data_IF_331996260571
#
_entry.id   IF_331996260571
#
_cell.length_a   1.000
_cell.length_b   1.000
_cell.length_c   1.000
_cell.angle_alpha   90.00
_cell.angle_beta   90.00
_cell.angle_gamma   90.00
#
_symmetry.space_group_name_H-M   'P 1'
#
loop_
_entity.id
_entity.type
_entity.pdbx_description
1 polymer ?
#
# COMPACT_ATOMS: atom_id res chain seq x y z
N UNK A 1 -4.99 -9.47 17.44
CA UNK A 1 -4.04 -8.42 16.75
C UNK A 1 -3.88 -8.17 15.57
N UNK A 2 -3.95 -7.50 14.74
CA UNK A 2 -3.93 -7.51 13.29
C UNK A 2 -2.61 -6.63 13.14
N UNK A 3 -1.14 -6.80 12.25
CA UNK A 3 -0.51 -6.07 11.91
C UNK A 3 -0.37 -5.92 10.31
N UNK A 4 -0.64 -4.37 10.06
CA UNK A 4 -0.37 -4.15 8.04
C UNK A 4 0.91 -3.85 8.15
N UNK A 5 1.85 -4.31 7.00
CA UNK A 5 2.72 -4.53 6.68
C UNK A 5 3.34 -3.91 5.09
N UNK A 6 3.51 -2.90 5.01
CA UNK A 6 3.81 -2.27 3.67
C UNK A 6 4.83 -2.89 2.56
N UNK A 7 4.68 -3.68 1.67
CA UNK A 7 5.39 -3.96 1.04
C UNK A 7 6.03 -3.37 -0.44
N UNK A 8 7.06 -3.35 -0.12
CA UNK A 8 8.49 -2.76 -0.83
C UNK A 8 9.45 -3.13 -1.75
N UNK A 9 9.58 -3.16 -2.83
CA UNK A 9 10.47 -3.80 -3.59
C UNK A 9 11.75 -3.60 -3.38
N UNK A 10 12.62 -4.21 -2.99
CA UNK A 10 14.32 -4.01 -2.81
C UNK A 10 14.60 -3.59 -1.59
N UNK A 11 13.22 -3.36 -0.95
CA UNK A 11 13.69 -2.71 0.54
C UNK A 11 12.88 -3.47 1.45
N UNK A 12 12.17 -4.07 1.68
CA UNK A 12 11.35 -5.02 2.87
C UNK A 12 10.51 -6.06 2.37
N UNK A 13 10.94 -7.10 1.11
CA UNK A 13 10.03 -7.67 -0.01
C UNK A 13 11.02 -9.15 0.10
N UNK A 14 11.89 -9.08 1.14
CA UNK A 14 13.01 -10.31 0.34
C UNK A 14 12.70 -11.48 1.54
N UNK A 15 12.99 -12.77 1.57
CA UNK A 15 12.73 -13.96 2.15
C UNK A 15 13.92 -14.02 3.83
N UNK A 16 14.24 -13.13 3.47
CA UNK A 16 15.44 -12.47 5.23
C UNK A 16 14.56 -11.81 5.92
N UNK A 17 13.72 -10.79 5.15
CA UNK A 17 12.91 -9.76 6.31
C UNK A 17 11.68 -10.65 6.40
N UNK A 18 10.57 -11.32 5.58
CA UNK A 18 9.63 -12.29 6.21
C UNK A 18 10.39 -13.30 7.11
N UNK A 19 11.58 -13.60 7.60
CA UNK A 19 11.84 -14.74 8.36
C UNK A 19 11.96 -13.70 9.62
N UNK A 20 12.57 -12.62 9.76
CA UNK A 20 12.57 -11.58 10.50
C UNK A 20 11.59 -10.95 11.36
N UNK A 21 10.78 -11.12 10.55
CA UNK A 21 9.17 -10.59 10.88
C UNK A 21 8.62 -11.71 11.53
N UNK A 22 8.91 -12.87 11.33
CA UNK A 22 7.90 -14.27 11.55
C UNK A 22 8.71 -14.41 13.06
N UNK A 23 9.64 -13.59 13.11
CA UNK A 23 10.62 -14.10 14.71
C UNK A 23 10.07 -12.67 15.48
N UNK A 24 10.01 -11.94 14.85
CA UNK A 24 9.32 -10.71 15.75
C UNK A 24 8.22 -11.07 16.57
N UNK A 25 7.46 -11.57 15.57
CA UNK A 25 5.83 -12.02 15.62
C UNK A 25 5.84 -13.45 16.67
N UNK A 26 6.73 -14.46 17.12
CA UNK A 26 6.63 -15.35 17.72
C UNK A 26 5.74 -15.05 19.31
N UNK A 27 5.00 -16.05 19.32
CA UNK A 27 4.06 -15.54 20.32
C UNK A 27 3.58 -15.54 20.29
N UNK A 28 3.03 -14.19 19.47
CA UNK A 28 1.57 -12.99 19.81
C UNK A 28 0.56 -13.92 18.37
N UNK A 29 -0.64 -14.13 19.56
CA UNK A 29 -1.83 -14.70 18.36
C UNK A 29 -2.14 -12.89 17.65
N UNK A 30 -1.67 -13.25 16.80
CA UNK A 30 -1.57 -12.31 15.68
C UNK A 30 -2.03 -12.60 14.24
N UNK A 31 -2.10 -11.63 13.36
CA UNK A 31 -2.61 -11.83 11.68
C UNK A 31 -1.75 -10.67 10.56
N UNK A 32 -1.04 -10.93 9.75
CA UNK A 32 0.05 -9.89 9.14
C UNK A 32 -0.72 -9.73 8.19
N UNK A 33 -1.47 -8.10 7.79
CA UNK A 33 -2.03 -7.75 6.39
C UNK A 33 -1.22 -7.38 5.56
N UNK A 34 -0.54 -8.20 4.35
CA UNK A 34 0.41 -7.57 3.53
C UNK A 34 -0.05 -6.74 2.49
N UNK A 35 0.00 -5.50 2.38
CA UNK A 35 0.06 -4.31 1.50
C UNK A 35 0.76 -3.97 0.26
N UNK A 36 0.77 -4.72 -0.49
CA UNK A 36 1.77 -4.25 -1.63
C UNK A 36 1.79 -2.62 -2.11
N UNK A 37 2.26 -1.78 -1.67
CA UNK A 37 2.35 -0.34 -2.14
C UNK A 37 1.92 -0.39 -3.52
N UNK A 38 1.03 0.82 -3.65
CA UNK A 38 0.97 1.38 -5.09
C UNK A 38 1.79 2.16 -5.58
N UNK A 39 2.37 1.89 -6.79
CA UNK A 39 3.31 2.80 -7.27
C UNK A 39 3.08 4.30 -7.21
N UNK A 40 3.80 5.08 -6.52
CA UNK A 40 3.75 6.26 -6.28
C UNK A 40 4.84 7.15 -7.29
N UNK A 41 4.09 7.79 -8.46
CA UNK A 41 5.54 8.39 -9.28
C UNK A 41 6.35 9.49 -8.50
N UNK A 42 6.16 9.81 -7.85
CA UNK A 42 6.32 11.45 -6.71
C UNK A 42 7.41 10.00 -6.15
N UNK A 43 7.38 9.24 -5.83
CA UNK A 43 8.48 8.69 -4.64
C UNK A 43 9.20 7.37 -5.00
N UNK A 44 9.29 7.18 -6.31
CA UNK A 44 10.41 6.23 -6.73
C UNK A 44 10.55 5.06 -6.06
N UNK A 45 10.09 4.50 -5.18
CA UNK A 45 9.26 3.47 -4.29
C UNK A 45 8.59 2.24 -5.18
N UNK A 46 9.22 1.39 -5.85
CA UNK A 46 8.54 0.07 -6.08
C UNK A 46 7.94 -0.74 -5.29
N UNK A 47 6.35 -0.90 -5.53
CA UNK A 47 5.74 -1.79 -4.97
C UNK A 47 6.23 -3.00 -5.12
N UNK A 48 5.86 -4.01 -4.26
CA UNK A 48 6.29 -5.29 -4.79
C UNK A 48 5.41 -5.98 -5.63
N UNK A 49 5.63 -6.60 -6.71
CA UNK A 49 4.25 -7.40 -7.90
C UNK A 49 3.89 -8.47 -6.78
N UNK A 50 2.62 -8.75 -7.28
CA UNK A 50 2.08 -9.62 -7.14
C UNK A 50 2.64 -11.16 -6.72
N UNK A 51 3.55 -11.48 -7.61
CA UNK A 51 4.40 -12.64 -7.21
C UNK A 51 5.02 -12.57 -6.14
N UNK A 52 6.47 -11.08 -5.79
CA UNK A 52 6.89 -11.31 -4.80
C UNK A 52 5.99 -11.02 -3.58
N UNK A 53 5.17 -10.51 -3.40
CA UNK A 53 4.31 -10.21 -2.23
C UNK A 53 3.25 -11.86 -1.88
N UNK A 54 2.96 -12.33 -2.70
CA UNK A 54 2.45 -14.20 -2.26
C UNK A 54 3.40 -15.53 -1.88
N UNK A 55 5.09 -14.77 -2.43
CA UNK A 55 6.18 -15.22 -2.15
C UNK A 55 6.74 -15.12 -0.40
N UNK A 56 6.28 -13.25 -0.06
CA UNK A 56 6.57 -13.41 0.86
C UNK A 56 5.63 -14.30 1.86
N UNK A 57 3.94 -13.85 1.29
CA UNK A 57 3.15 -14.78 2.42
C UNK A 57 3.61 -16.36 2.57
N UNK A 58 3.70 -16.89 1.63
CA UNK A 58 4.21 -18.23 1.58
C UNK A 58 5.41 -18.54 2.62
N UNK A 59 6.46 -17.56 2.80
CA UNK A 59 7.59 -17.50 3.58
C UNK A 59 6.73 -17.17 5.47
N UNK A 60 5.97 -16.18 5.34
CA UNK A 60 5.40 -15.65 6.78
C UNK A 60 4.94 -17.13 7.13
N UNK A 61 3.72 -17.84 6.45
CA UNK A 61 3.41 -19.02 6.65
C UNK A 61 4.15 -19.86 7.22
N UNK A 62 4.80 -20.67 6.09
CA UNK A 62 6.22 -21.28 6.62
C UNK A 62 6.90 -21.23 7.97
N UNK A 63 7.07 -20.00 8.29
CA UNK A 63 7.17 -19.82 9.41
C UNK A 63 6.41 -19.78 10.81
N UNK A 64 5.52 -19.98 10.36
CA UNK A 64 4.45 -20.06 11.19
C UNK A 64 3.35 -18.99 11.28
N UNK A 65 4.08 -17.42 10.97
CA UNK A 65 2.94 -16.33 10.95
C UNK A 65 1.84 -16.59 10.31
N UNK A 66 0.76 -16.05 10.44
CA UNK A 66 -0.94 -16.35 10.10
C UNK A 66 -0.46 -15.26 8.90
N UNK A 67 -0.65 -15.08 7.39
CA UNK A 67 -0.54 -13.76 7.06
C UNK A 67 -1.83 -13.94 5.73
N UNK A 68 -2.14 -12.46 5.32
CA UNK A 68 -3.12 -12.44 4.00
C UNK A 68 -2.41 -11.40 3.51
N UNK A 69 -2.25 -11.60 1.60
CA UNK A 69 -2.43 -10.06 0.94
C UNK A 69 -3.35 -9.69 0.84
N UNK A 70 -3.50 -8.47 0.83
CA UNK A 70 -4.06 -7.31 0.86
C UNK A 70 -4.72 -7.27 -0.74
N UNK A 71 -5.89 -7.94 -1.38
CA UNK A 71 -6.19 -7.49 -3.00
C UNK A 71 -6.27 -5.75 -3.51
N UNK A 72 -5.39 -5.15 -3.92
CA UNK A 72 -5.95 -3.95 -4.77
C UNK A 72 -7.08 -4.20 -5.73
N UNK A 73 -8.28 -3.14 -5.40
CA UNK A 73 -9.22 -3.59 -5.87
C UNK A 73 -9.08 -3.09 -6.89
N UNK A 74 -7.75 -2.24 -7.66
CA UNK A 74 -8.04 -1.39 -8.41
C UNK A 74 -6.78 -1.26 -9.78
N UNK A 75 -6.17 -2.82 -9.50
CA UNK A 75 -5.35 -3.02 -11.08
C UNK A 75 -5.20 -4.29 -12.12
N UNK A 76 -6.78 -4.57 -12.21
CA UNK A 76 -7.95 -5.32 -13.05
C UNK A 76 -8.62 -4.25 -13.55
N UNK A 77 -8.72 -3.13 -13.09
CA UNK A 77 -9.86 -2.30 -13.47
C UNK A 77 -9.33 -0.83 -13.59
N UNK A 78 -8.36 -0.79 -15.23
CA UNK A 78 -8.28 0.72 -15.62
C UNK A 78 -9.20 2.12 -15.47
N UNK A 79 -10.34 1.75 -14.44
CA UNK A 79 -11.51 2.12 -14.98
C UNK A 79 -12.08 2.45 -13.53
N UNK A 80 -11.75 3.07 -12.27
CA UNK A 80 -12.88 3.77 -11.44
C UNK A 80 -12.12 4.57 -10.11
N UNK A 81 -10.48 4.61 -10.10
CA UNK A 81 -9.85 4.75 -8.84
C UNK A 81 -9.11 6.52 -9.10
N UNK A 82 -9.92 7.25 -9.84
CA UNK A 82 -8.78 7.98 -10.33
C UNK A 82 -10.24 9.43 -9.91
N UNK A 83 -11.26 9.02 -9.75
CA UNK A 83 -12.64 9.99 -9.78
C UNK A 83 -12.37 10.95 -8.63
N UNK A 84 -12.34 9.88 -7.55
CA UNK A 84 -12.32 10.60 -6.01
C UNK A 84 -11.62 11.72 -5.69
N UNK A 85 -10.25 11.90 -6.52
CA UNK A 85 -9.28 12.96 -5.90
C UNK A 85 -9.63 13.74 -7.20
N UNK A 86 -10.33 13.99 -7.80
CA UNK A 86 -10.50 14.96 -8.68
C UNK A 86 -12.22 16.29 -8.30
N UNK A 87 -12.65 15.28 -7.60
CA UNK A 87 -13.23 16.60 -6.77
C UNK A 87 -13.05 17.39 -5.85
N UNK A 88 -11.93 17.11 -4.97
CA UNK A 88 -11.58 17.55 -4.07
C UNK A 88 -11.01 18.65 -4.11
N UNK A 89 -10.10 18.73 -5.68
CA UNK A 89 -9.28 19.64 -6.55
C UNK A 89 -9.90 20.62 -6.79
N UNK A 90 -11.38 20.52 -7.49
CA UNK A 90 -11.63 21.51 -7.68
C UNK A 90 -12.52 22.14 -7.14
N UNK A 91 -13.15 22.40 -5.85
CA UNK A 91 -13.70 23.10 -4.94
C UNK A 91 -12.95 24.33 -4.16
N UNK A 92 -11.30 23.98 -4.13
CA UNK A 92 -10.01 25.15 -3.60
C UNK A 92 -9.82 26.00 -4.67
N UNK A 93 -10.53 26.70 -5.66
CA UNK A 93 -10.47 27.04 -6.53
C UNK A 93 -11.14 27.98 -7.20
N UNK A 94 -12.18 27.98 -6.71
CA UNK A 94 -13.18 29.29 -7.39
C UNK A 94 -13.67 30.17 -5.72
N UNK A 95 -12.96 30.59 -4.60
CA UNK A 95 -13.23 31.61 -3.81
C UNK A 95 -11.87 32.40 -4.25
N UNK A 96 -11.45 33.11 -4.89
CA UNK A 96 -10.99 33.87 -4.90
C UNK A 96 -11.81 35.93 -5.60
N UNK A 97 -12.46 36.75 -4.41
CA UNK A 97 -13.26 37.69 -4.97
C UNK A 97 -12.15 38.69 -5.33
N UNK A 98 -11.23 38.64 -5.74
CA UNK A 98 -10.59 40.50 -5.88
C UNK A 98 -10.31 40.85 -7.38
N UNK A 99 -11.67 40.97 -8.18
CA UNK A 99 -11.76 41.63 -9.27
C UNK A 99 -13.22 42.01 -9.93
N UNK A 100 -13.65 43.48 -8.77
CA UNK A 100 -14.29 44.43 -8.88
C UNK A 100 -14.00 45.57 -8.16
N UNK A 101 -13.00 46.50 -8.63
CA UNK A 101 -12.84 47.87 -8.07
C UNK A 101 -11.77 48.62 -8.55
N UNK A 102 -11.66 49.15 -10.24
CA UNK A 102 -11.75 50.47 -10.75
C UNK A 102 -10.73 50.45 -10.93
N UNK A 103 -10.18 52.42 -11.92
CA UNK A 103 -11.06 53.27 -11.88
C UNK A 103 -12.83 53.27 -12.92
#
# INVERSE_FOLDING_TARGET
>A
VVFEYALIRGLNAAEADAVALARLLRGMNCHVNLIPLNPVPERGLPGATRQEAAAFQAWLTREGASATVRREMGTDIEGACGQLRRRVLHEIRDEDPHRAARP
#
